data_IF_073602733518
#
_entry.id   IF_073602733518
#
_cell.length_a   1.000
_cell.length_b   1.000
_cell.length_c   1.000
_cell.angle_alpha   90.00
_cell.angle_beta   90.00
_cell.angle_gamma   90.00
#
_symmetry.space_group_name_H-M   'P 1'
#
loop_
_entity.id
_entity.type
_entity.pdbx_description
1 polymer ?
#
# COMPACT_ATOMS: atom_id res chain seq x y z
N UNK A 1 -33.23 13.42 27.61
CA UNK A 1 -31.67 13.18 26.83
C UNK A 1 -32.02 12.14 25.79
N UNK A 2 -31.94 12.79 24.68
CA UNK A 2 -32.52 11.96 23.91
C UNK A 2 -31.45 11.34 23.30
N UNK A 3 -31.71 9.54 22.74
CA UNK A 3 -30.60 8.81 22.58
C UNK A 3 -29.97 9.14 20.93
N UNK A 4 -28.77 9.70 21.17
CA UNK A 4 -27.41 9.98 20.02
C UNK A 4 -27.93 8.28 18.81
N UNK A 5 -29.01 8.75 18.31
CA UNK A 5 -28.96 7.48 17.54
C UNK A 5 -28.22 7.73 16.16
N UNK A 6 -27.32 7.35 15.65
CA UNK A 6 -26.46 7.75 14.55
C UNK A 6 -27.36 7.22 13.73
N UNK A 7 -27.23 7.70 12.46
CA UNK A 7 -28.21 6.77 10.94
C UNK A 7 -27.91 5.04 10.61
N UNK A 8 -26.77 4.91 11.52
CA UNK A 8 -26.54 3.53 11.16
C UNK A 8 -25.68 2.67 12.15
N UNK A 9 -26.13 2.55 13.48
CA UNK A 9 -25.51 1.82 14.54
C UNK A 9 -24.84 0.77 14.33
N UNK A 10 -25.26 -0.10 13.23
CA UNK A 10 -24.16 -1.01 13.19
C UNK A 10 -22.31 -0.70 12.80
N UNK A 11 -22.50 0.03 11.99
CA UNK A 11 -21.01 0.98 11.45
C UNK A 11 -20.45 1.85 12.26
N UNK A 12 -20.85 2.32 12.77
CA UNK A 12 -20.68 3.44 14.24
C UNK A 12 -20.13 2.83 15.29
N UNK A 13 -20.24 1.49 15.87
CA UNK A 13 -19.86 1.13 16.75
C UNK A 13 -18.55 0.72 16.61
N UNK A 14 -17.56 0.59 15.32
CA UNK A 14 -16.45 -0.04 15.10
C UNK A 14 -15.81 1.42 14.65
N UNK A 15 -15.92 2.40 14.83
CA UNK A 15 -15.33 3.41 14.63
C UNK A 15 -14.90 4.41 16.21
N UNK A 16 -13.69 4.90 16.21
CA UNK A 16 -13.80 5.10 17.76
C UNK A 16 -14.75 6.40 18.51
N UNK A 17 -14.49 6.47 19.66
CA UNK A 17 -15.40 7.54 20.08
C UNK A 17 -15.22 8.86 20.03
N UNK A 18 -14.11 9.29 19.66
CA UNK A 18 -13.98 10.65 19.18
C UNK A 18 -15.18 10.96 17.70
N UNK A 19 -14.75 9.83 16.90
CA UNK A 19 -15.49 9.55 15.98
C UNK A 19 -16.61 9.62 15.57
N UNK A 20 -17.59 8.76 16.43
CA UNK A 20 -18.91 8.77 16.64
C UNK A 20 -19.06 10.27 16.81
N UNK A 21 -18.40 10.86 18.04
CA UNK A 21 -19.03 12.06 18.62
C UNK A 21 -19.27 12.84 17.60
N UNK A 22 -17.95 13.35 16.73
CA UNK A 22 -18.40 13.91 15.54
C UNK A 22 -19.12 13.55 14.60
N UNK A 23 -19.88 12.65 14.18
CA UNK A 23 -20.76 12.26 13.31
C UNK A 23 -22.08 12.73 14.29
N UNK A 24 -22.45 12.36 15.23
CA UNK A 24 -23.88 13.07 16.15
C UNK A 24 -23.90 14.42 15.71
N UNK A 25 -23.03 15.18 15.47
CA UNK A 25 -23.50 16.78 15.82
C UNK A 25 -23.23 16.88 13.92
N UNK A 26 -23.49 16.11 13.24
CA UNK A 26 -23.40 16.58 11.26
C UNK A 26 -24.95 16.13 11.14
N UNK A 27 -25.24 16.94 9.96
CA UNK A 27 -25.86 16.93 9.01
C UNK A 27 -25.95 16.80 7.37
N UNK A 28 -27.37 15.55 7.00
CA UNK A 28 -27.29 16.41 5.17
C UNK A 28 -25.74 15.94 4.85
N UNK A 29 -25.50 16.73 4.00
CA UNK A 29 -24.04 17.03 3.35
C UNK A 29 -22.79 16.75 3.79
N UNK A 30 -22.52 17.14 5.28
CA UNK A 30 -21.45 17.58 6.26
C UNK A 30 -21.22 15.91 6.52
N UNK A 31 -22.38 15.31 6.30
CA UNK A 31 -21.94 13.77 7.01
C UNK A 31 -21.24 13.06 5.76
N UNK A 32 -21.43 13.36 4.51
CA UNK A 32 -20.84 12.81 3.47
C UNK A 32 -19.41 13.09 3.33
N UNK A 33 -19.29 14.36 3.05
CA UNK A 33 -17.77 15.02 2.90
C UNK A 33 -16.97 15.00 4.47
N UNK A 34 -17.51 14.87 5.67
CA UNK A 34 -16.74 14.44 6.75
C UNK A 34 -16.19 12.62 6.78
N UNK A 35 -17.11 12.14 6.61
CA UNK A 35 -16.13 10.11 6.45
C UNK A 35 -16.03 10.03 5.05
N UNK A 36 -15.69 10.76 4.13
CA UNK A 36 -15.16 10.62 2.86
C UNK A 36 -13.37 10.91 3.59
N UNK A 37 -13.53 12.49 4.18
CA UNK A 37 -11.82 12.68 4.50
C UNK A 37 -11.53 11.98 5.67
N UNK A 38 -12.65 11.35 6.73
CA UNK A 38 -12.04 10.86 8.24
C UNK A 38 -11.69 8.99 7.25
N UNK A 39 -12.09 8.59 6.23
CA UNK A 39 -12.00 7.37 5.41
C UNK A 39 -10.35 7.71 4.95
N UNK A 40 -9.68 8.47 4.01
CA UNK A 40 -8.99 8.61 3.38
C UNK A 40 -7.73 8.86 4.72
N UNK A 41 -8.03 9.83 5.60
CA UNK A 41 -7.19 10.08 6.60
C UNK A 41 -6.57 8.34 7.23
N UNK A 42 -7.90 7.77 7.64
CA UNK A 42 -7.40 6.05 8.44
C UNK A 42 -6.84 5.67 7.14
N UNK A 43 -7.04 5.57 6.19
CA UNK A 43 -6.55 4.88 4.75
C UNK A 43 -4.86 5.75 5.02
N UNK A 44 -4.39 6.72 5.38
CA UNK A 44 -2.68 6.65 5.11
C UNK A 44 -2.29 6.69 6.25
N UNK A 45 -3.04 6.72 7.53
CA UNK A 45 -2.89 5.99 8.65
C UNK A 45 -2.33 4.55 8.90
N UNK A 46 -3.11 3.65 8.46
CA UNK A 46 -2.87 1.73 8.12
C UNK A 46 -2.04 1.96 7.00
N UNK A 47 -1.60 2.71 5.67
CA UNK A 47 -0.49 2.83 4.51
C UNK A 47 0.48 3.09 5.65
N UNK A 48 0.91 3.83 6.47
CA UNK A 48 1.73 4.22 7.34
C UNK A 48 2.53 3.39 8.13
N UNK A 49 1.11 2.44 8.72
CA UNK A 49 1.64 1.42 10.05
C UNK A 49 2.08 0.12 9.33
N UNK A 50 1.73 -0.10 8.22
CA UNK A 50 2.21 -1.17 7.45
C UNK A 50 3.63 -0.84 6.78
N UNK A 51 3.69 0.27 5.89
CA UNK A 51 5.07 0.94 6.17
C UNK A 51 6.29 0.77 7.18
N UNK A 52 5.72 1.06 8.57
CA UNK A 52 6.64 1.19 9.53
C UNK A 52 6.87 -0.75 10.08
N UNK A 53 5.80 -1.46 9.73
CA UNK A 53 5.81 -2.71 10.06
C UNK A 53 7.13 -3.51 8.62
N UNK A 54 6.70 -3.21 7.81
CA UNK A 54 7.37 -3.50 6.80
C UNK A 54 9.54 -3.27 7.07
N UNK A 55 9.22 -1.58 7.60
CA UNK A 55 10.95 -1.45 7.77
C UNK A 55 11.21 -2.21 9.21
N UNK A 56 10.51 -2.75 9.97
CA UNK A 56 10.71 -3.74 10.81
C UNK A 56 11.40 -5.20 10.07
N UNK A 57 11.00 -5.73 9.45
CA UNK A 57 11.25 -6.73 8.68
C UNK A 57 12.69 -6.99 8.08
N UNK A 58 13.35 -7.89 8.46
CA UNK A 58 15.17 -8.03 8.68
C UNK A 58 15.36 -8.13 7.08
N UNK A 59 14.64 -7.86 5.61
CA UNK A 59 14.44 -7.88 4.45
C UNK A 59 14.84 -6.39 4.34
N UNK A 60 14.23 -5.27 5.13
CA UNK A 60 14.91 -4.01 5.32
C UNK A 60 16.04 -3.53 5.78
N UNK A 61 16.26 -5.13 6.45
CA UNK A 61 17.88 -4.60 6.93
C UNK A 61 18.97 -5.08 5.70
N UNK A 62 18.78 -5.58 4.95
CA UNK A 62 19.44 -5.99 3.79
C UNK A 62 19.86 -4.78 3.18
N UNK A 63 21.58 -4.33 2.77
CA UNK A 63 21.66 -2.90 2.23
C UNK A 63 21.64 -3.33 1.10
N UNK A 64 21.52 -2.16 0.12
CA UNK A 64 20.82 -2.17 -1.15
C UNK A 64 21.79 -2.85 -2.07
N UNK A 65 22.63 -2.72 -2.09
CA UNK A 65 23.72 -3.59 -2.48
C UNK A 65 23.09 -5.67 -2.90
N UNK A 66 22.78 -5.81 -1.77
CA UNK A 66 22.31 -7.20 -1.35
C UNK A 66 21.38 -7.42 -2.46
N UNK A 67 20.12 -6.59 -1.87
CA UNK A 67 18.73 -6.19 -2.27
C UNK A 67 18.86 -5.99 -4.00
N UNK A 68 19.71 -5.65 -4.58
CA UNK A 68 19.95 -5.32 -6.11
C UNK A 68 20.47 -6.60 -6.82
N UNK A 69 21.56 -7.09 -5.85
CA UNK A 69 22.02 -8.61 -5.87
C UNK A 69 21.05 -9.33 -6.15
N UNK A 70 20.10 -9.81 -5.23
CA UNK A 70 18.43 -10.57 -5.15
C UNK A 70 17.67 -10.39 -6.67
N UNK A 71 17.78 -9.00 -6.80
CA UNK A 71 16.97 -8.48 -7.65
C UNK A 71 17.45 -8.74 -9.00
N UNK A 72 18.68 -8.80 -9.61
CA UNK A 72 19.37 -9.17 -10.85
C UNK A 72 19.04 -10.65 -11.04
N UNK A 73 18.90 -11.69 -9.87
CA UNK A 73 18.66 -12.92 -10.75
C UNK A 73 17.06 -13.48 -9.78
N UNK A 74 16.23 -12.63 -9.54
CA UNK A 74 14.80 -12.89 -9.19
C UNK A 74 13.99 -12.16 -10.50
N UNK A 75 14.81 -11.96 -11.94
CA UNK A 75 13.71 -12.17 -13.23
C UNK A 75 13.63 -13.63 -13.44
N UNK A 76 12.30 -13.90 -13.73
CA UNK A 76 12.22 -15.41 -14.19
C UNK A 76 10.90 -15.11 -15.55
N UNK A 77 9.56 -14.41 -15.54
CA UNK A 77 8.42 -13.93 -16.00
C UNK A 77 7.83 -12.23 -15.54
N UNK A 78 7.12 -12.27 -16.22
CA UNK A 78 6.26 -11.01 -15.93
C UNK A 78 5.64 -10.93 -14.14
N UNK A 79 5.52 -11.86 -13.69
CA UNK A 79 5.04 -11.83 -12.55
C UNK A 79 6.29 -11.93 -11.61
N UNK A 80 7.73 -11.40 -12.07
CA UNK A 80 8.65 -10.80 -11.35
C UNK A 80 8.53 -9.37 -11.11
N UNK A 81 7.50 -8.99 -11.80
CA UNK A 81 6.98 -7.27 -11.74
C UNK A 81 6.42 -7.28 -10.25
N UNK A 82 5.97 -7.95 -9.48
CA UNK A 82 5.31 -7.96 -8.29
C UNK A 82 6.08 -7.80 -7.01
N UNK A 83 7.61 -7.78 -7.73
CA UNK A 83 8.73 -7.48 -6.40
C UNK A 83 8.27 -5.95 -6.48
N UNK A 84 7.96 -5.15 -7.78
CA UNK A 84 7.60 -3.79 -7.42
C UNK A 84 6.51 -3.45 -6.61
N UNK A 85 5.68 -4.52 -5.69
CA UNK A 85 4.56 -4.11 -4.83
C UNK A 85 5.11 -4.38 -3.73
N UNK A 86 5.97 -4.98 -3.51
CA UNK A 86 6.04 -5.52 -2.07
C UNK A 86 5.94 -4.36 -1.08
N UNK A 87 6.99 -3.01 -1.53
CA UNK A 87 7.06 -2.06 -0.69
C UNK A 87 7.61 -0.98 -1.67
N UNK A 88 7.41 0.53 -0.75
CA UNK A 88 8.36 1.40 -1.39
C UNK A 88 9.78 1.19 -2.01
N UNK A 89 10.00 0.99 -0.85
CA UNK A 89 11.96 0.37 -0.74
C UNK A 89 12.30 -0.57 -1.72
N UNK A 90 11.90 -1.65 -1.56
CA UNK A 90 12.21 -2.63 -2.92
C UNK A 90 12.58 -1.68 -4.29
N UNK A 91 10.56 -0.76 -4.76
CA UNK A 91 10.49 -0.36 -6.05
C UNK A 91 11.42 0.69 -6.04
N UNK A 92 11.95 1.51 -5.06
CA UNK A 92 12.97 2.55 -5.10
C UNK A 92 14.62 1.38 -5.57
N UNK A 93 14.67 0.37 -5.15
CA UNK A 93 16.04 -0.29 -5.77
C UNK A 93 15.82 -1.20 -6.74
N UNK A 94 14.60 -1.85 -6.88
CA UNK A 94 14.68 -2.45 -8.02
C UNK A 94 14.32 -1.88 -9.71
N UNK A 95 13.77 -0.29 -9.23
CA UNK A 95 13.91 0.77 -10.49
C UNK A 95 15.54 0.98 -10.47
N UNK A 96 16.49 1.17 -9.48
CA UNK A 96 17.58 1.51 -9.39
C UNK A 96 18.99 0.16 -9.91
N UNK A 97 18.36 -1.15 -10.34
CA UNK A 97 18.99 -1.95 -10.38
C UNK A 97 19.20 -2.23 -12.37
N UNK A 98 19.78 -2.08 -13.03
CA UNK A 98 20.34 -2.22 -14.28
C UNK A 98 19.83 -3.81 -14.77
N UNK A 99 20.26 -4.79 -14.28
CA UNK A 99 20.60 -5.96 -14.62
C UNK A 99 19.04 -6.58 -14.50
N UNK A 100 18.30 -6.17 -13.94
CA UNK A 100 17.09 -6.80 -13.37
C UNK A 100 16.25 -6.35 -15.09
N UNK A 101 16.67 -5.28 -15.87
CA UNK A 101 15.64 -4.78 -16.77
C UNK A 101 16.55 -5.98 -18.10
N UNK A 102 17.86 -6.10 -18.04
CA UNK A 102 18.41 -6.40 -19.06
C UNK A 102 17.53 -7.87 -19.82
N UNK A 103 17.38 -8.66 -18.72
CA UNK A 103 16.44 -9.98 -18.66
C UNK A 103 15.58 -9.55 -18.99
N UNK A 104 14.67 -8.62 -18.43
CA UNK A 104 13.04 -8.24 -18.72
C UNK A 104 12.91 -8.36 -20.12
N UNK A 105 13.83 -7.19 -20.90
CA UNK A 105 13.98 -6.74 -22.45
C UNK A 105 13.87 -7.68 -22.91
N UNK A 106 15.11 -8.81 -22.21
CA UNK A 106 15.61 -10.24 -23.32
C UNK A 106 14.22 -11.10 -23.36
N UNK A 107 13.98 -11.70 -22.17
CA UNK A 107 13.01 -12.14 -22.48
C UNK A 107 11.61 -11.62 -23.27
N UNK A 108 11.67 -10.42 -23.27
CA UNK A 108 9.88 -9.87 -24.03
C UNK A 108 10.42 -10.27 -25.24
N UNK A 109 12.04 -10.14 -25.95
CA UNK A 109 12.13 -10.08 -26.59
C UNK A 109 12.22 -11.10 -27.61
N UNK A 110 12.33 -12.07 -26.79
CA UNK A 110 12.25 -13.70 -27.43
C UNK A 110 10.66 -13.94 -27.85
N UNK A 111 9.87 -13.71 -27.09
CA UNK A 111 9.02 -13.81 -26.99
C UNK A 111 8.02 -13.09 -28.50
N UNK A 112 8.24 -11.98 -28.36
CA UNK A 112 7.85 -11.50 -29.31
C UNK A 112 7.86 -11.45 -30.91
N UNK A 113 9.10 -12.08 -31.24
CA UNK A 113 10.32 -13.02 -32.27
C UNK A 113 9.95 -14.13 -32.41
N UNK A 114 9.16 -14.97 -31.63
CA UNK A 114 8.87 -16.39 -31.72
C UNK A 114 7.91 -17.03 -31.26
N UNK A 115 6.90 -16.43 -31.41
CA UNK A 115 5.39 -16.42 -31.57
C UNK A 115 4.66 -16.91 -32.81
#
# INVERSE_FOLDING_TARGET
>A
QAPDTLPFPEFATILPAADRRCLSGLVGSEIRSWTLARAEEYRKLALALLAIHNLAAPIHCLPNELLSLIFAHAWHNWKSYSLAHVCRHWRRVLLATPEFWVDAIGGACFHAYGG
#
